data_IF_253937152732
#
_entry.id   IF_253937152732
#
_cell.length_a   1.000
_cell.length_b   1.000
_cell.length_c   1.000
_cell.angle_alpha   90.00
_cell.angle_beta   90.00
_cell.angle_gamma   90.00
#
_symmetry.space_group_name_H-M   'P 1'
#
loop_
_entity.id
_entity.type
_entity.pdbx_description
1 polymer ?
#
# COMPACT_ATOMS: atom_id res chain seq x y z
N UNK A 1 33.30 -10.78 -51.87
CA UNK A 1 32.12 -9.71 -50.70
C UNK A 1 31.29 -11.03 -50.12
N UNK A 2 31.59 -10.56 -48.63
CA UNK A 2 31.13 -11.34 -47.60
C UNK A 2 31.44 -10.72 -46.46
N UNK A 3 31.27 -9.62 -45.69
CA UNK A 3 31.74 -9.04 -44.44
C UNK A 3 30.73 -9.67 -43.52
N UNK A 4 31.36 -11.06 -42.52
CA UNK A 4 30.35 -11.36 -41.61
C UNK A 4 30.77 -10.91 -40.60
N UNK A 5 29.96 -9.47 -40.35
CA UNK A 5 29.91 -8.31 -38.96
C UNK A 5 29.57 -9.95 -37.96
N UNK A 6 30.82 -10.00 -36.98
CA UNK A 6 30.77 -10.93 -35.64
C UNK A 6 29.53 -9.59 -35.16
N UNK A 7 28.35 -10.29 -34.68
CA UNK A 7 27.57 -9.72 -33.51
C UNK A 7 28.31 -9.95 -32.37
N UNK A 8 28.68 -9.15 -31.81
CA UNK A 8 29.63 -9.21 -30.21
C UNK A 8 28.38 -9.21 -29.18
N UNK A 9 28.08 -10.39 -28.63
CA UNK A 9 26.96 -10.73 -27.78
C UNK A 9 27.43 -9.46 -26.81
N UNK A 10 26.39 -8.89 -26.42
CA UNK A 10 25.98 -7.71 -25.57
C UNK A 10 26.31 -8.26 -24.40
N UNK A 11 26.65 -7.86 -23.62
CA UNK A 11 27.06 -8.27 -22.00
C UNK A 11 25.86 -7.55 -21.47
N UNK A 12 25.25 -8.58 -21.02
CA UNK A 12 24.00 -7.87 -19.57
C UNK A 12 24.37 -6.73 -18.25
N UNK A 13 23.89 -5.98 -18.59
CA UNK A 13 23.82 -5.37 -16.89
C UNK A 13 23.15 -5.78 -15.77
N UNK A 14 24.19 -6.24 -14.81
CA UNK A 14 24.07 -6.76 -13.57
C UNK A 14 23.98 -6.15 -12.50
N UNK A 15 22.84 -5.94 -11.41
CA UNK A 15 22.76 -4.81 -10.01
C UNK A 15 24.24 -5.29 -9.12
N UNK A 16 25.25 -3.91 -9.28
CA UNK A 16 26.00 -4.02 -8.50
C UNK A 16 25.99 -5.40 -7.54
N UNK A 17 26.71 -6.07 -7.25
CA UNK A 17 26.85 -6.96 -5.94
C UNK A 17 28.39 -6.11 -4.92
N UNK A 18 27.99 -5.79 -4.30
CA UNK A 18 28.74 -5.34 -3.01
C UNK A 18 28.94 -6.35 -1.94
N UNK A 19 29.57 -5.77 -1.14
CA UNK A 19 29.95 -6.70 0.29
C UNK A 19 30.21 -5.60 1.67
N UNK A 20 29.52 -6.30 2.74
CA UNK A 20 30.22 -5.66 3.73
C UNK A 20 31.58 -4.97 3.51
N UNK A 21 32.68 -5.65 3.05
CA UNK A 21 33.84 -5.24 3.35
C UNK A 21 34.06 -3.89 1.91
N UNK A 22 33.01 -3.54 1.16
CA UNK A 22 32.40 -2.37 0.48
C UNK A 22 31.98 -1.25 1.55
N UNK A 23 31.19 -1.55 2.24
CA UNK A 23 31.04 -0.79 3.57
C UNK A 23 31.70 -0.08 4.04
N UNK A 24 32.94 -1.32 4.29
CA UNK A 24 34.62 -0.81 5.03
C UNK A 24 35.48 0.20 4.59
N UNK A 25 35.35 -0.36 3.57
CA UNK A 25 35.82 0.68 2.57
C UNK A 25 35.37 2.02 2.47
N UNK A 26 34.20 2.29 1.75
CA UNK A 26 33.79 3.74 1.85
C UNK A 26 33.74 4.46 2.92
N UNK A 27 34.18 3.81 4.19
CA UNK A 27 34.36 4.39 5.89
C UNK A 27 35.75 5.61 5.47
N UNK A 28 36.75 5.00 4.43
CA UNK A 28 38.02 5.62 3.85
C UNK A 28 38.06 6.66 2.58
N UNK A 29 37.42 5.65 1.72
CA UNK A 29 37.74 6.06 0.62
C UNK A 29 36.31 5.76 -0.18
N UNK A 30 35.43 6.96 0.14
CA UNK A 30 33.58 7.32 -0.47
C UNK A 30 33.68 7.45 -1.85
N UNK A 31 32.73 6.10 -2.44
CA UNK A 31 33.04 6.37 -3.84
C UNK A 31 30.82 6.54 -4.61
N UNK A 32 30.88 7.33 -5.37
CA UNK A 32 29.48 7.13 -5.91
C UNK A 32 29.34 7.17 -7.29
N UNK A 33 28.43 5.55 -7.41
CA UNK A 33 28.06 5.20 -9.53
C UNK A 33 26.91 4.73 -9.57
N UNK A 34 26.68 5.38 -10.14
CA UNK A 34 25.06 5.56 -10.61
C UNK A 34 24.92 4.58 -12.11
N UNK A 35 24.27 3.31 -12.01
CA UNK A 35 23.93 2.52 -13.55
C UNK A 35 22.32 2.76 -13.65
N UNK A 36 22.14 2.95 -15.13
CA UNK A 36 21.21 2.75 -15.05
C UNK A 36 20.52 1.79 -16.45
N UNK A 37 19.98 0.85 -15.38
CA UNK A 37 19.44 -0.56 -16.02
C UNK A 37 18.45 -0.58 -17.03
N UNK A 38 17.98 -0.70 -17.94
CA UNK A 38 16.84 -0.34 -18.92
C UNK A 38 16.49 -1.85 -18.82
N UNK A 39 15.12 -2.30 -18.62
CA UNK A 39 14.55 -3.62 -19.14
C UNK A 39 13.02 -3.12 -19.97
N UNK A 40 12.59 -3.96 -20.96
CA UNK A 40 11.35 -3.42 -21.73
C UNK A 40 10.74 -4.98 -21.93
N UNK A 41 9.73 -5.28 -22.57
CA UNK A 41 9.69 -6.68 -22.75
C UNK A 41 10.74 -7.54 -23.47
N UNK A 42 11.37 -7.02 -24.29
CA UNK A 42 12.42 -7.40 -25.65
C UNK A 42 13.83 -7.81 -24.93
N UNK A 43 14.31 -7.66 -23.35
CA UNK A 43 15.25 -7.99 -22.60
C UNK A 43 14.89 -8.18 -21.31
N UNK A 44 13.66 -9.13 -21.12
CA UNK A 44 13.12 -9.15 -19.62
C UNK A 44 14.61 -9.38 -18.77
N UNK A 45 15.75 -10.43 -19.30
CA UNK A 45 16.32 -11.12 -18.47
C UNK A 45 17.87 -10.71 -18.44
N UNK A 46 18.05 -9.79 -19.53
CA UNK A 46 19.23 -9.15 -19.78
C UNK A 46 19.08 -7.10 -19.53
N UNK A 47 19.25 -7.23 -18.44
CA UNK A 47 19.32 -5.35 -18.68
C UNK A 47 20.70 -4.68 -19.39
N UNK A 48 20.53 -3.44 -19.77
CA UNK A 48 21.23 -3.11 -21.31
C UNK A 48 20.95 -1.70 -20.39
N UNK A 49 22.42 -0.91 -20.65
CA UNK A 49 22.45 0.28 -20.34
C UNK A 49 21.64 1.31 -20.88
N UNK A 50 20.50 2.22 -20.55
CA UNK A 50 19.58 3.02 -20.74
C UNK A 50 20.30 4.26 -21.92
N UNK A 51 21.50 4.83 -22.00
CA UNK A 51 22.23 4.61 -22.91
C UNK A 51 23.84 4.34 -23.57
N UNK A 52 23.90 3.92 -24.81
CA UNK A 52 24.63 3.43 -25.53
C UNK A 52 26.47 4.36 -25.27
N UNK A 53 27.40 3.72 -25.38
CA UNK A 53 28.77 4.53 -25.03
C UNK A 53 28.70 5.61 -25.69
N UNK A 54 28.34 5.70 -26.95
CA UNK A 54 28.32 7.32 -27.82
C UNK A 54 27.31 8.01 -27.36
N UNK A 55 26.88 7.84 -26.21
CA UNK A 55 25.93 8.54 -25.77
C UNK A 55 24.51 8.40 -26.20
N UNK A 56 23.98 8.00 -27.55
CA UNK A 56 22.92 7.24 -28.32
C UNK A 56 22.03 6.81 -27.25
N UNK A 57 20.56 7.02 -27.13
CA UNK A 57 19.56 6.67 -26.39
C UNK A 57 19.52 4.77 -27.13
N UNK A 58 19.12 3.77 -25.90
CA UNK A 58 19.49 2.50 -26.12
C UNK A 58 18.05 2.27 -27.70
N UNK A 59 18.07 1.50 -28.08
CA UNK A 59 17.42 0.86 -29.49
C UNK A 59 16.22 0.39 -28.69
N UNK A 60 16.10 -0.31 -27.46
CA UNK A 60 14.79 -0.96 -26.69
C UNK A 60 14.18 0.13 -26.18
N UNK A 61 13.98 1.42 -26.04
CA UNK A 61 13.50 2.46 -25.23
C UNK A 61 12.97 3.16 -25.79
N UNK A 62 11.20 3.57 -25.59
CA UNK A 62 10.48 4.24 -26.51
C UNK A 62 10.24 5.15 -26.21
N UNK A 63 10.08 6.47 -26.70
CA UNK A 63 9.48 7.72 -25.55
C UNK A 63 8.16 7.83 -25.62
N UNK A 64 7.56 7.12 -26.18
CA UNK A 64 5.83 7.07 -26.23
C UNK A 64 5.74 6.22 -25.07
N UNK A 65 6.21 5.24 -24.42
CA UNK A 65 5.59 4.91 -23.43
C UNK A 65 5.92 5.33 -22.04
N UNK A 66 4.98 4.75 -21.11
CA UNK A 66 5.17 5.22 -19.99
C UNK A 66 6.79 4.67 -19.46
N UNK A 67 6.97 4.99 -18.63
CA UNK A 67 8.80 5.11 -17.72
C UNK A 67 8.52 4.89 -16.35
N UNK A 68 8.99 3.90 -15.96
CA UNK A 68 8.76 3.62 -14.30
C UNK A 68 10.02 3.71 -13.64
N UNK A 69 11.11 4.36 -13.21
CA UNK A 69 12.11 4.75 -12.51
C UNK A 69 12.03 3.92 -11.30
N UNK A 70 12.63 2.67 -10.97
CA UNK A 70 12.73 1.97 -9.96
C UNK A 70 14.11 1.93 -8.97
N UNK A 71 13.93 2.72 -7.91
CA UNK A 71 14.73 3.29 -6.85
C UNK A 71 14.96 2.52 -5.96
N UNK A 72 15.84 1.94 -5.51
CA UNK A 72 15.88 1.30 -3.88
C UNK A 72 16.78 1.96 -3.17
N UNK A 73 16.40 1.76 -1.52
CA UNK A 73 16.85 2.45 -0.27
C UNK A 73 18.64 2.06 0.04
N UNK A 74 18.50 2.00 1.21
CA UNK A 74 19.78 1.83 2.07
C UNK A 74 20.18 0.85 1.69
N UNK A 75 21.67 0.72 1.73
CA UNK A 75 22.06 -0.85 1.51
C UNK A 75 23.24 -1.18 2.29
N UNK A 76 23.24 -1.41 3.49
CA UNK A 76 24.46 -1.29 4.32
C UNK A 76 25.38 -2.88 4.28
N UNK A 77 24.50 -3.44 3.28
CA UNK A 77 25.77 -5.00 2.90
C UNK A 77 26.02 -4.81 1.70
N UNK A 78 25.47 -4.15 0.88
CA UNK A 78 25.59 -3.80 -0.57
C UNK A 78 24.67 -5.16 -1.40
N UNK A 79 24.18 -5.60 -1.18
CA UNK A 79 23.16 -6.94 -1.46
C UNK A 79 22.01 -6.37 -2.61
N UNK A 80 21.66 -6.65 -3.37
CA UNK A 80 20.67 -6.63 -4.29
C UNK A 80 19.58 -6.95 -3.39
N UNK A 81 18.39 -5.81 -3.97
CA UNK A 81 16.85 -6.41 -4.00
C UNK A 81 16.71 -8.04 -3.90
N UNK A 82 15.84 -8.71 -3.00
CA UNK A 82 15.68 -10.07 -3.24
C UNK A 82 13.90 -9.26 -3.68
N UNK A 83 13.41 -8.62 -3.81
CA UNK A 83 12.31 -8.18 -4.35
C UNK A 83 12.22 -7.79 -5.86
N UNK A 84 13.10 -7.48 -6.31
CA UNK A 84 13.75 -6.68 -7.84
C UNK A 84 13.54 -7.57 -8.79
N UNK A 85 13.84 -8.75 -8.57
CA UNK A 85 13.57 -9.53 -9.98
C UNK A 85 11.88 -9.73 -10.28
N UNK A 86 11.02 -9.86 -9.14
CA UNK A 86 10.08 -10.32 -9.05
C UNK A 86 9.16 -8.98 -9.85
N UNK A 87 9.53 -7.92 -9.36
CA UNK A 87 8.98 -6.81 -9.12
C UNK A 87 8.64 -6.25 -10.83
N UNK A 88 9.91 -6.91 -11.17
CA UNK A 88 10.36 -6.21 -12.79
C UNK A 88 9.70 -7.21 -14.01
N UNK A 89 9.60 -8.68 -13.27
CA UNK A 89 8.41 -9.19 -14.24
C UNK A 89 7.26 -8.88 -13.84
N UNK A 90 6.87 -8.43 -12.31
CA UNK A 90 5.37 -7.95 -12.64
C UNK A 90 4.98 -6.89 -13.10
N UNK A 91 5.72 -6.11 -13.22
CA UNK A 91 5.76 -4.82 -14.11
C UNK A 91 5.50 -4.86 -15.32
N UNK A 92 6.08 -5.62 -16.53
CA UNK A 92 6.42 -5.62 -17.73
C UNK A 92 5.31 -6.37 -17.91
N UNK A 93 4.80 -7.73 -16.84
CA UNK A 93 3.62 -8.01 -17.58
C UNK A 93 2.21 -7.49 -17.38
N UNK A 94 2.17 -6.38 -16.83
CA UNK A 94 1.03 -5.31 -16.43
C UNK A 94 1.20 -4.54 -17.62
N UNK A 95 1.41 -4.09 -18.51
CA UNK A 95 2.13 -3.27 -19.37
C UNK A 95 3.41 -3.20 -20.02
N UNK A 96 3.13 -2.71 -21.74
CA UNK A 96 3.93 -2.77 -21.84
C UNK A 96 4.60 -0.79 -22.00
N UNK A 97 6.23 -1.02 -21.38
CA UNK A 97 6.53 -0.12 -20.46
C UNK A 97 8.15 -0.26 -20.78
N UNK A 98 8.85 1.26 -20.35
CA UNK A 98 10.00 1.30 -19.86
C UNK A 98 10.46 1.33 -18.62
N UNK A 99 11.08 0.09 -18.09
CA UNK A 99 11.39 0.01 -16.59
C UNK A 99 13.48 0.51 -16.69
N UNK A 100 13.26 1.27 -15.99
CA UNK A 100 14.66 2.05 -15.26
C UNK A 100 15.15 1.51 -14.27
N UNK A 101 16.07 0.34 -13.76
CA UNK A 101 16.14 0.20 -12.42
C UNK A 101 17.07 1.30 -12.22
N UNK A 102 17.17 2.10 -10.98
CA UNK A 102 18.31 2.98 -10.70
C UNK A 102 19.50 1.87 -9.66
N UNK A 103 20.36 2.04 -10.31
CA UNK A 103 21.15 1.27 -9.00
C UNK A 103 22.03 2.40 -8.53
N UNK A 104 21.94 2.57 -7.76
CA UNK A 104 22.77 3.76 -6.65
C UNK A 104 24.10 3.05 -5.89
N UNK A 105 23.95 1.43 -5.62
CA UNK A 105 24.45 1.04 -4.75
C UNK A 105 26.20 1.08 -4.33
N UNK A 106 26.45 1.75 -4.98
CA UNK A 106 27.97 2.59 -4.36
C UNK A 106 27.94 3.48 -3.41
N UNK A 107 27.21 3.93 -3.89
CA UNK A 107 26.56 5.45 -2.78
C UNK A 107 25.47 4.68 -1.68
N UNK A 108 24.89 3.56 -1.43
CA UNK A 108 23.98 3.29 -0.42
C UNK A 108 24.42 2.70 0.50
N UNK A 109 25.92 1.87 -0.22
CA UNK A 109 26.46 0.62 0.43
C UNK A 109 27.47 1.58 1.43
N UNK A 110 27.27 1.96 2.98
CA UNK A 110 27.94 2.62 3.55
C UNK A 110 27.08 1.80 5.04
N UNK A 111 28.40 1.96 6.30
CA UNK A 111 27.67 2.17 7.45
C UNK A 111 27.27 3.59 7.98
N UNK A 112 27.73 4.48 7.42
CA UNK A 112 27.30 6.07 7.81
C UNK A 112 25.87 6.19 7.11
N UNK A 113 24.63 5.75 7.75
CA UNK A 113 23.18 6.63 7.02
C UNK A 113 23.32 7.91 6.41
N UNK A 114 24.18 8.59 7.85
CA UNK A 114 24.36 10.28 7.21
C UNK A 114 24.60 10.61 5.38
N UNK A 115 25.86 9.65 5.16
CA UNK A 115 26.13 9.28 3.92
C UNK A 115 25.14 9.01 3.10
N UNK A 116 25.11 8.14 3.46
CA UNK A 116 23.64 7.76 2.29
C UNK A 116 22.65 9.03 2.01
N UNK A 117 21.82 9.18 3.09
CA UNK A 117 20.85 10.57 3.17
C UNK A 117 21.50 11.50 2.36
N UNK A 118 23.42 12.27 3.12
CA UNK A 118 23.71 13.13 1.92
C UNK A 118 23.30 12.61 0.06
N UNK A 119 23.87 11.29 -0.03
CA UNK A 119 23.61 11.20 -1.10
C UNK A 119 22.78 10.91 -2.36
N UNK A 120 21.85 10.98 -1.91
CA UNK A 120 19.99 10.84 -2.18
C UNK A 120 20.19 12.30 -2.92
N UNK A 121 20.86 13.30 -2.75
CA UNK A 121 20.57 14.44 -3.34
C UNK A 121 21.75 14.08 -4.64
N UNK A 122 22.56 14.04 -4.85
CA UNK A 122 23.58 13.64 -5.53
C UNK A 122 23.53 12.74 -6.55
N UNK A 123 22.53 11.42 -5.97
CA UNK A 123 21.52 10.65 -6.94
C UNK A 123 20.60 11.37 -8.22
N UNK A 124 19.48 12.24 -7.35
CA UNK A 124 18.81 12.83 -7.95
C UNK A 124 19.07 13.86 -8.89
N UNK A 125 20.46 14.68 -8.36
CA UNK A 125 21.24 15.71 -9.64
C UNK A 125 21.81 14.86 -10.78
N UNK A 126 22.50 13.87 -10.64
CA UNK A 126 22.59 12.89 -11.67
C UNK A 126 21.38 12.36 -12.62
N UNK A 127 20.12 11.83 -11.76
CA UNK A 127 19.15 11.67 -12.69
C UNK A 127 18.55 12.21 -13.27
N UNK A 128 18.77 13.72 -12.85
CA UNK A 128 18.04 15.20 -13.33
C UNK A 128 18.69 14.91 -14.87
N UNK A 129 19.91 14.80 -15.04
CA UNK A 129 20.71 15.07 -16.20
C UNK A 129 20.41 14.10 -17.46
N UNK A 130 19.83 12.90 -16.89
CA UNK A 130 20.17 11.82 -17.72
C UNK A 130 18.03 12.03 -17.85
N UNK A 131 17.39 12.38 -17.16
CA UNK A 131 16.19 12.79 -17.63
C UNK A 131 16.24 14.07 -18.80
N UNK A 132 16.96 15.28 -18.59
CA UNK A 132 16.95 16.11 -19.50
C UNK A 132 17.59 15.83 -20.80
N UNK A 133 18.20 14.64 -20.88
CA UNK A 133 18.56 14.04 -22.15
C UNK A 133 17.67 13.45 -22.89
N UNK A 134 16.15 12.30 -22.03
CA UNK A 134 15.88 11.55 -22.63
C UNK A 134 14.42 12.86 -22.89
N UNK A 135 14.16 13.98 -22.65
CA UNK A 135 13.74 14.79 -23.13
C UNK A 135 13.92 15.35 -24.42
N UNK A 136 15.30 15.44 -24.39
CA UNK A 136 15.50 15.57 -26.12
C UNK A 136 15.10 15.25 -27.02
N UNK A 137 15.59 13.43 -26.60
CA UNK A 137 15.11 12.38 -27.41
C UNK A 137 13.12 12.47 -27.38
N UNK A 138 12.64 13.55 -26.67
CA UNK A 138 10.93 13.42 -27.23
C UNK A 138 10.53 12.34 -26.00
N UNK A 139 11.08 12.62 -24.80
CA UNK A 139 10.40 11.60 -23.90
C UNK A 139 9.45 12.82 -22.67
N UNK A 140 8.23 12.51 -22.60
CA UNK A 140 7.61 13.20 -21.60
C UNK A 140 7.89 12.74 -20.06
N UNK A 141 7.81 13.82 -19.42
CA UNK A 141 7.88 14.06 -17.86
C UNK A 141 6.64 13.27 -17.31
N UNK A 142 5.45 13.53 -18.22
CA UNK A 142 3.96 13.13 -17.44
C UNK A 142 4.14 11.60 -17.75
N UNK A 143 4.80 11.44 -18.22
CA UNK A 143 4.92 9.83 -18.67
C UNK A 143 5.68 8.83 -17.75
N UNK A 144 6.13 9.50 -16.95
CA UNK A 144 7.61 9.47 -15.98
C UNK A 144 6.39 9.11 -14.15
N UNK A 145 6.87 7.82 -14.35
CA UNK A 145 6.06 6.92 -12.87
C UNK A 145 7.48 6.29 -11.83
N UNK A 146 7.92 7.20 -10.96
CA UNK A 146 9.47 6.85 -9.81
C UNK A 146 8.31 5.98 -9.23
N UNK A 147 8.82 4.72 -8.70
CA UNK A 147 8.86 4.34 -7.51
C UNK A 147 9.97 3.83 -6.44
N UNK A 148 9.81 5.12 -5.39
CA UNK A 148 11.07 4.30 -4.69
C UNK A 148 10.71 4.28 -3.22
N UNK A 149 11.53 2.94 -2.68
CA UNK A 149 11.71 2.45 -1.95
C UNK A 149 12.70 2.92 -0.56
N UNK A 150 12.32 3.46 0.52
CA UNK A 150 12.97 3.98 1.36
C UNK A 150 13.91 5.14 1.30
N UNK A 151 15.15 5.38 1.41
CA UNK A 151 15.98 6.52 0.62
C UNK A 151 15.69 6.84 -0.85
N UNK A 152 15.24 6.04 -1.77
CA UNK A 152 14.79 5.77 -2.88
C UNK A 152 13.59 6.81 -3.35
N UNK A 153 13.09 6.88 -2.00
CA UNK A 153 11.39 7.39 -2.26
C UNK A 153 11.71 9.10 -1.91
N UNK A 154 12.83 9.50 -1.08
CA UNK A 154 13.18 10.73 -1.15
C UNK A 154 14.25 11.66 -2.34
N UNK A 155 14.53 10.47 -2.85
CA UNK A 155 15.03 10.55 -4.53
C UNK A 155 14.56 10.90 -5.35
N UNK A 156 13.59 10.73 -5.20
CA UNK A 156 11.96 10.52 -6.31
C UNK A 156 11.79 11.40 -6.21
N UNK A 157 11.34 12.32 -4.95
CA UNK A 157 10.71 13.45 -4.43
C UNK A 157 11.99 14.49 -4.94
N UNK A 158 13.59 14.60 -4.28
CA UNK A 158 14.61 15.44 -5.03
C UNK A 158 14.04 15.76 -6.70
N UNK A 159 14.31 14.23 -7.56
CA UNK A 159 14.02 15.00 -9.12
C UNK A 159 13.37 15.40 -8.98
N UNK A 160 11.49 15.21 -8.58
CA UNK A 160 10.64 15.58 -8.47
C UNK A 160 10.76 17.16 -8.47
N UNK A 161 11.08 17.84 -7.31
CA UNK A 161 11.98 18.99 -6.73
C UNK A 161 12.34 19.69 -7.90
N UNK A 162 14.09 19.18 -8.61
CA UNK A 162 14.28 19.66 -9.68
C UNK A 162 13.50 19.71 -10.98
N UNK A 163 12.38 19.06 -11.38
CA UNK A 163 11.41 19.50 -12.60
C UNK A 163 10.25 20.15 -12.07
N UNK A 164 10.57 20.77 -11.10
CA UNK A 164 8.73 21.77 -10.17
C UNK A 164 7.80 21.11 -9.97
N UNK A 165 7.50 19.68 -9.74
CA UNK A 165 6.90 19.07 -9.26
C UNK A 165 6.24 18.62 -11.07
N UNK A 166 6.52 18.62 -11.96
CA UNK A 166 6.53 18.24 -13.11
C UNK A 166 6.17 16.85 -14.00
N UNK A 167 6.86 15.84 -12.68
CA UNK A 167 7.09 14.22 -12.91
C UNK A 167 5.27 14.08 -13.40
N UNK A 168 4.70 12.46 -13.87
CA UNK A 168 3.47 12.17 -14.27
C UNK A 168 2.93 11.79 -12.67
N UNK A 169 4.25 10.55 -11.83
CA UNK A 169 3.54 9.77 -10.68
C UNK A 169 4.80 9.93 -10.04
N UNK A 170 4.57 9.96 -8.52
CA UNK A 170 5.53 9.46 -7.67
C UNK A 170 5.18 8.14 -6.64
N UNK A 171 5.43 7.03 -6.31
CA UNK A 171 4.93 6.19 -5.34
C UNK A 171 6.24 6.00 -4.49
N UNK A 172 6.28 6.26 -3.13
CA UNK A 172 6.70 6.05 -2.24
C UNK A 172 6.56 4.87 -1.19
N UNK A 173 7.70 4.29 -1.21
CA UNK A 173 7.36 2.67 -0.50
C UNK A 173 7.93 2.82 0.42
N UNK A 174 7.15 3.06 1.81
CA UNK A 174 7.75 3.24 2.85
C UNK A 174 8.63 4.65 2.93
N UNK A 175 8.41 5.76 2.55
CA UNK A 175 9.69 6.43 2.60
C UNK A 175 10.44 6.61 3.95
N UNK A 176 11.74 6.89 4.06
CA UNK A 176 12.87 6.80 5.04
C UNK A 176 12.63 7.63 6.57
N UNK A 177 12.10 7.31 7.99
CA UNK A 177 12.05 8.56 8.55
C UNK A 177 13.43 8.98 9.14
N UNK A 178 14.20 8.31 9.39
CA UNK A 178 15.42 9.11 9.93
C UNK A 178 16.22 10.24 9.17
N UNK A 179 16.55 11.26 9.86
CA UNK A 179 17.27 12.53 8.81
C UNK A 179 16.18 13.35 8.03
N UNK A 180 15.10 12.77 7.88
CA UNK A 180 13.87 13.49 7.01
C UNK A 180 12.63 13.78 8.39
N UNK A 181 12.49 12.74 8.85
CA UNK A 181 11.31 13.12 9.94
C UNK A 181 11.30 14.78 10.75
N UNK A 182 10.40 15.84 10.57
CA UNK A 182 10.24 16.76 11.57
C UNK A 182 11.40 18.00 10.13
N UNK A 183 11.54 17.63 9.24
CA UNK A 183 12.39 18.42 8.21
C UNK A 183 11.59 19.07 7.44
N UNK A 184 11.66 20.28 6.63
CA UNK A 184 10.84 20.92 5.81
C UNK A 184 10.68 20.22 4.24
N UNK A 185 9.59 20.24 3.93
CA UNK A 185 9.54 20.19 2.29
C UNK A 185 10.28 19.84 1.38
N UNK A 186 11.30 20.98 1.16
CA UNK A 186 12.29 21.00 0.43
C UNK A 186 13.37 20.04 0.77
N UNK A 187 13.64 19.39 1.53
CA UNK A 187 14.36 18.69 1.62
C UNK A 187 14.20 16.99 2.25
N UNK A 188 12.64 16.21 1.77
CA UNK A 188 11.97 15.24 2.10
C UNK A 188 11.18 15.13 0.76
N UNK A 189 10.43 13.78 0.64
CA UNK A 189 9.58 13.92 -0.47
C UNK A 189 8.75 14.78 0.27
N UNK A 190 7.46 15.35 -0.90
CA UNK A 190 6.30 15.83 -0.59
C UNK A 190 5.17 15.54 -1.81
N UNK A 191 4.47 15.90 -1.40
CA UNK A 191 2.99 15.76 -2.55
C UNK A 191 3.48 17.02 -3.58
N UNK A 192 3.97 18.11 -3.65
CA UNK A 192 4.14 18.87 -4.88
C UNK A 192 5.38 18.69 -5.38
N UNK A 193 5.95 17.48 -5.29
CA UNK A 193 7.18 16.91 -6.60
C UNK A 193 6.58 15.83 -7.09
N UNK A 194 5.16 16.00 -7.59
CA UNK A 194 4.86 15.46 -8.84
C UNK A 194 3.72 15.30 -9.45
N UNK A 195 2.37 15.58 -10.18
CA UNK A 195 1.07 15.99 -10.37
C UNK A 195 0.45 14.42 -9.50
N UNK A 196 1.09 14.13 -9.59
CA UNK A 196 0.52 12.96 -7.72
C UNK A 196 1.64 12.28 -7.44
N UNK A 197 1.07 11.99 -5.93
CA UNK A 197 2.08 11.33 -5.26
C UNK A 197 1.01 10.62 -4.68
N UNK A 198 1.40 9.13 -4.20
CA UNK A 198 1.03 8.27 -3.48
C UNK A 198 2.09 7.21 -2.49
N UNK A 199 1.67 6.82 -1.47
CA UNK A 199 2.76 6.58 -0.21
C UNK A 199 2.28 5.22 0.69
N UNK A 200 2.94 4.10 0.72
CA UNK A 200 2.64 3.36 1.66
C UNK A 200 3.64 3.43 2.65
N UNK A 201 3.11 3.51 3.93
CA UNK A 201 3.54 3.33 5.27
C UNK A 201 3.55 2.13 6.02
N UNK A 202 4.68 1.33 6.33
CA UNK A 202 4.44 0.14 6.39
C UNK A 202 5.08 -0.27 7.72
N UNK A 203 5.95 0.81 8.30
CA UNK A 203 7.14 0.48 9.24
C UNK A 203 7.48 1.60 10.21
N UNK A 204 6.11 3.14 10.52
CA UNK A 204 5.96 4.74 10.88
C UNK A 204 6.92 4.15 12.40
N UNK A 205 6.88 2.90 12.76
CA UNK A 205 7.30 3.11 14.38
C UNK A 205 9.01 2.65 14.21
N UNK A 206 9.77 2.42 12.76
CA UNK A 206 10.92 1.97 12.81
C UNK A 206 11.66 2.75 12.03
N UNK A 207 11.77 2.14 10.19
CA UNK A 207 12.01 2.58 9.28
C UNK A 207 11.79 3.95 8.77
N UNK A 208 10.21 4.25 8.96
CA UNK A 208 9.64 4.71 7.74
C UNK A 208 9.15 6.30 8.54
N UNK A 209 8.37 7.55 7.92
CA UNK A 209 8.32 8.22 7.63
C UNK A 209 6.80 8.01 8.32
N UNK A 210 6.87 9.11 9.34
CA UNK A 210 5.32 8.37 9.95
C UNK A 210 4.28 9.47 9.52
N UNK A 211 4.99 11.25 9.09
CA UNK A 211 3.56 11.75 8.39
C UNK A 211 2.89 11.78 7.10
N UNK A 212 1.93 12.26 6.95
CA UNK A 212 1.72 12.04 5.13
C UNK A 212 2.57 12.81 4.52
N UNK A 213 3.08 12.38 3.31
CA UNK A 213 4.02 13.01 2.18
C UNK A 213 2.99 13.17 1.01
N UNK A 214 1.74 12.74 1.10
CA UNK A 214 1.29 12.20 -0.50
C UNK A 214 0.31 13.40 -0.51
N UNK A 215 -0.39 12.84 -1.99
CA UNK A 215 -1.76 13.50 -2.01
C UNK A 215 -2.82 12.35 -1.26
N UNK A 216 -2.46 11.25 -0.96
CA UNK A 216 -2.87 9.91 -0.84
C UNK A 216 -2.04 9.19 0.13
N UNK A 217 -1.87 8.50 1.69
CA UNK A 217 -1.62 8.02 2.22
C UNK A 217 -2.02 6.81 2.98
N UNK A 218 -1.35 5.76 2.34
CA UNK A 218 -1.74 4.46 3.14
C UNK A 218 -1.38 4.16 4.00
N UNK A 219 -2.17 3.64 4.83
CA UNK A 219 -1.61 3.09 6.39
C UNK A 219 -1.93 1.71 6.50
N UNK A 220 -1.27 0.14 5.86
CA UNK A 220 -1.61 -0.74 5.87
C UNK A 220 -1.27 -1.28 7.38
N UNK A 221 -2.39 -1.63 8.22
CA UNK A 221 -2.27 -2.08 9.54
C UNK A 221 -1.82 -1.24 10.47
N UNK A 222 -2.43 0.16 10.30
CA UNK A 222 -1.84 1.23 10.88
C UNK A 222 -0.89 1.67 10.29
N UNK A 223 0.03 1.48 9.77
CA UNK A 223 1.55 1.70 9.15
C UNK A 223 2.59 1.13 10.33
N UNK A 224 2.31 0.44 11.40
CA UNK A 224 3.40 0.31 12.30
C UNK A 224 4.00 -1.22 12.17
N UNK A 225 2.89 -2.10 12.32
CA UNK A 225 3.40 -3.63 12.41
C UNK A 225 2.94 -4.39 11.12
N UNK A 226 3.19 -5.20 10.66
CA UNK A 226 2.64 -5.65 9.70
C UNK A 226 2.62 -7.60 9.66
N UNK A 227 1.61 -8.05 10.07
CA UNK A 227 1.03 -9.57 10.09
C UNK A 227 2.06 -10.38 9.42
N UNK A 228 2.66 -11.04 9.53
CA UNK A 228 3.67 -12.20 9.26
C UNK A 228 5.12 -11.50 9.44
N UNK A 229 5.24 -10.63 9.93
CA UNK A 229 6.45 -10.10 10.26
C UNK A 229 6.98 -10.12 11.47
N UNK A 230 8.44 -10.98 12.15
CA UNK A 230 8.64 -10.87 13.06
C UNK A 230 8.32 -9.82 14.29
N UNK A 231 7.62 -10.32 15.54
CA UNK A 231 6.84 -9.53 16.46
C UNK A 231 8.40 -8.57 17.50
N UNK A 232 9.34 -9.48 17.45
CA UNK A 232 10.56 -9.70 18.65
C UNK A 232 11.74 -8.31 18.37
N UNK A 233 11.64 -7.41 18.56
CA UNK A 233 13.29 -6.35 18.40
C UNK A 233 14.47 -7.64 18.73
N UNK A 234 14.37 -8.08 19.97
CA UNK A 234 15.39 -9.33 19.26
C UNK A 234 16.04 -9.77 17.95
N UNK A 235 14.79 -10.14 17.38
CA UNK A 235 14.88 -10.50 15.57
C UNK A 235 15.81 -9.66 14.66
N UNK A 236 16.73 -8.31 15.49
CA UNK A 236 17.53 -7.72 14.92
C UNK A 236 16.96 -6.92 13.30
N UNK A 237 17.82 -7.20 12.10
CA UNK A 237 18.02 -6.42 11.61
C UNK A 237 16.33 -7.18 10.60
N UNK A 238 16.34 -8.59 11.08
CA UNK A 238 14.96 -8.79 10.11
C UNK A 238 13.89 -8.34 10.32
N UNK A 239 13.65 -7.88 11.99
CA UNK A 239 12.22 -7.41 12.17
C UNK A 239 11.71 -6.23 11.47
N UNK A 240 13.15 -5.12 11.58
CA UNK A 240 13.08 -3.92 10.90
C UNK A 240 12.98 -4.20 9.09
N UNK A 241 13.31 -4.91 8.82
CA UNK A 241 13.45 -4.89 7.24
C UNK A 241 12.29 -5.36 6.81
N UNK A 242 11.43 -6.55 7.80
CA UNK A 242 10.49 -6.96 7.07
C UNK A 242 9.68 -5.87 6.90
N UNK A 243 9.12 -5.03 8.08
CA UNK A 243 7.82 -3.98 8.32
C UNK A 243 8.02 -2.97 6.93
N UNK A 244 9.63 -2.54 6.83
CA UNK A 244 9.78 -1.94 6.16
C UNK A 244 9.81 -2.45 4.45
N UNK A 245 10.03 -3.84 4.37
CA UNK A 245 10.08 -4.39 3.01
C UNK A 245 8.41 -4.67 2.34
N UNK A 246 7.33 -4.62 3.46
CA UNK A 246 6.20 -4.59 3.27
C UNK A 246 5.46 -3.66 1.97
N UNK A 247 5.44 -2.96 2.05
CA UNK A 247 5.37 -1.67 0.92
C UNK A 247 5.07 -1.45 -0.06
N UNK A 248 6.70 -2.71 -0.43
CA UNK A 248 7.05 -3.42 -1.68
C UNK A 248 6.22 -4.29 -2.12
N UNK A 249 5.64 -5.42 -1.11
CA UNK A 249 5.54 -6.41 -1.44
C UNK A 249 3.49 -6.15 -1.44
N UNK A 250 3.06 -5.54 -0.82
CA UNK A 250 1.70 -4.84 -1.59
C UNK A 250 1.97 -3.95 -2.53
N UNK A 251 2.60 -3.45 -2.73
CA UNK A 251 2.51 -2.85 -4.25
C UNK A 251 2.33 -4.12 -5.06
N UNK A 252 3.48 -4.65 -4.96
CA UNK A 252 3.38 -5.88 -6.36
C UNK A 252 2.38 -6.92 -5.77
N UNK A 253 1.70 -6.99 -5.05
CA UNK A 253 1.14 -7.73 -4.92
C UNK A 253 -0.72 -6.98 -5.20
N UNK A 254 -0.51 -5.64 -5.37
CA UNK A 254 -1.56 -4.65 -6.29
C UNK A 254 -1.57 -4.91 -7.39
N UNK A 255 -0.65 -5.71 -8.30
CA UNK A 255 -0.58 -5.84 -9.78
C UNK A 255 -0.44 -7.49 -10.07
N UNK A 256 -0.45 -8.11 -9.34
CA UNK A 256 -0.47 -9.25 -9.75
C UNK A 256 -1.70 -10.19 -9.16
N UNK A 257 -2.24 -9.60 -8.30
CA UNK A 257 -3.47 -10.31 -7.44
C UNK A 257 -5.14 -9.99 -7.59
N UNK A 258 -6.12 -10.56 -7.57
CA UNK A 258 -7.08 -9.80 -7.83
C UNK A 258 -7.56 -9.49 -6.11
N UNK A 259 -6.85 -9.03 -5.37
CA UNK A 259 -6.61 -8.16 -4.21
C UNK A 259 -7.33 -7.31 -4.49
N UNK A 260 -8.48 -6.35 -3.42
CA UNK A 260 -9.24 -5.57 -4.04
C UNK A 260 -8.87 -4.84 -2.20
N UNK A 261 -7.43 -4.29 -2.63
CA UNK A 261 -7.00 -3.25 -1.35
C UNK A 261 -7.48 -2.31 -0.94
N UNK A 262 -8.69 -2.39 -0.48
CA UNK A 262 -9.86 -0.94 -0.24
C UNK A 262 -9.10 -0.21 0.51
N UNK A 263 -9.27 0.98 0.68
CA UNK A 263 -8.62 1.42 1.89
C UNK A 263 -9.73 2.54 2.34
N UNK A 264 -10.31 2.84 3.35
CA UNK A 264 -11.10 3.87 3.90
C UNK A 264 -10.39 4.99 4.28
N UNK A 265 -10.87 6.56 4.04
CA UNK A 265 -10.66 7.62 4.55
C UNK A 265 -10.55 7.88 6.16
N UNK A 266 -10.19 7.90 6.94
CA UNK A 266 -9.90 8.11 8.68
C UNK A 266 -9.36 8.70 8.86
N UNK A 267 -9.32 9.42 10.26
CA UNK A 267 -8.59 10.73 11.03
C UNK A 267 -7.41 9.93 11.43
N UNK A 268 -7.83 8.92 12.04
CA UNK A 268 -6.72 8.07 12.67
C UNK A 268 -7.23 6.40 12.44
N UNK A 269 -5.94 5.87 12.86
CA UNK A 269 -6.24 3.96 12.69
C UNK A 269 -7.39 3.51 13.76
N UNK A 270 -7.15 4.28 14.92
CA UNK A 270 -8.39 4.03 15.96
C UNK A 270 -9.96 4.06 15.43
N UNK A 271 -9.92 5.14 14.96
CA UNK A 271 -11.44 5.77 14.27
C UNK A 271 -11.45 4.11 13.18
N UNK A 272 -10.15 3.98 12.35
CA UNK A 272 -10.92 2.82 11.57
C UNK A 272 -11.04 1.70 11.87
N UNK A 273 -10.80 1.22 13.22
CA UNK A 273 -11.16 -0.04 13.55
C UNK A 273 -12.50 0.21 14.62
N UNK A 274 -12.61 1.39 14.82
CA UNK A 274 -14.06 1.69 15.47
C UNK A 274 -15.05 1.58 14.38
N UNK A 275 -14.77 1.49 13.16
CA UNK A 275 -15.88 1.45 12.48
C UNK A 275 -16.38 2.76 12.11
N UNK A 276 -15.67 4.01 12.28
CA UNK A 276 -16.33 5.15 12.15
C UNK A 276 -16.41 5.73 10.98
N UNK A 277 -15.72 4.91 9.98
CA UNK A 277 -14.49 5.34 8.15
C UNK A 277 -15.31 4.57 7.67
N UNK A 278 -16.11 4.10 7.88
CA UNK A 278 -16.01 2.39 6.58
C UNK A 278 -17.47 3.29 5.47
N UNK A 279 -17.30 4.67 5.11
CA UNK A 279 -18.25 5.37 3.83
C UNK A 279 -16.94 5.82 3.52
N UNK A 280 -16.76 5.83 1.86
CA UNK A 280 -15.99 6.81 1.02
C UNK A 280 -16.62 7.88 -0.04
N UNK A 281 -17.88 8.34 0.43
CA UNK A 281 -18.61 9.92 0.28
C UNK A 281 -17.82 10.80 0.07
N UNK A 282 -16.70 10.79 0.23
CA UNK A 282 -15.74 11.79 0.67
C UNK A 282 -15.22 11.90 -0.95
N UNK A 283 -14.89 10.83 -1.70
CA UNK A 283 -15.19 10.71 -3.02
C UNK A 283 -16.18 10.76 -4.39
N UNK A 284 -17.33 11.27 -3.45
CA UNK A 284 -18.18 11.07 -4.21
C UNK A 284 -18.50 10.24 -5.33
N UNK A 285 -18.64 10.28 -6.58
CA UNK A 285 -19.19 8.95 -7.48
C UNK A 285 -17.63 7.89 -7.12
N UNK A 286 -17.04 8.34 -7.26
CA UNK A 286 -15.78 7.37 -6.81
C UNK A 286 -15.83 6.38 -5.98
N UNK A 287 -15.54 4.88 -5.95
CA UNK A 287 -15.48 4.39 -4.64
C UNK A 287 -14.06 4.65 -3.94
N UNK A 288 -14.38 3.64 -2.28
CA UNK A 288 -12.87 3.83 -1.71
C UNK A 288 -11.75 3.59 -2.74
N UNK A 289 -10.66 4.47 -2.20
CA UNK A 289 -9.05 4.40 -2.79
C UNK A 289 -8.90 3.01 -2.65
N UNK A 290 -8.07 2.58 -3.97
CA UNK A 290 -7.02 1.12 -3.57
C UNK A 290 -5.73 1.04 -3.54
N UNK A 291 -5.13 0.92 -2.56
CA UNK A 291 -3.61 0.49 -2.36
C UNK A 291 -2.85 0.53 -3.81
N UNK A 292 -1.79 0.90 -4.15
CA UNK A 292 -0.91 0.67 -5.02
C UNK A 292 -0.85 0.90 -6.59
N UNK A 293 -0.66 0.02 -7.54
CA UNK A 293 -0.73 0.70 -8.75
C UNK A 293 -2.12 1.40 -9.52
N UNK A 294 -3.32 1.01 -9.16
CA UNK A 294 -4.31 1.54 -9.04
C UNK A 294 -4.83 2.75 -8.57
N UNK A 295 -3.79 3.31 -7.76
CA UNK A 295 -4.32 4.33 -6.79
C UNK A 295 -4.21 5.97 -7.98
N UNK A 296 -3.35 5.60 -8.73
CA UNK A 296 -3.69 6.86 -9.91
C UNK A 296 -5.33 7.44 -10.26
N UNK A 297 -5.92 5.74 -10.37
CA UNK A 297 -7.48 6.42 -10.49
C UNK A 297 -8.57 7.12 -9.58
N UNK A 298 -7.87 7.59 -8.61
CA UNK A 298 -8.00 9.02 -7.74
C UNK A 298 -7.55 10.20 -8.10
N UNK A 299 -6.26 10.61 -8.47
CA UNK A 299 -6.01 11.54 -8.97
C UNK A 299 -6.83 12.97 -9.18
N UNK A 300 -7.81 13.03 -9.88
CA UNK A 300 -8.16 13.78 -10.09
C UNK A 300 -9.31 14.56 -8.67
N UNK A 301 -9.84 13.19 -8.44
CA UNK A 301 -10.78 13.72 -7.04
C UNK A 301 -9.65 14.06 -5.70
N UNK A 302 -8.71 13.71 -5.63
CA UNK A 302 -7.95 13.67 -4.71
C UNK A 302 -7.37 15.43 -4.96
N UNK A 303 -7.09 15.78 -6.09
CA UNK A 303 -6.38 17.36 -6.30
C UNK A 303 -7.36 18.56 -6.75
N UNK A 304 -9.14 18.09 -6.67
CA UNK A 304 -9.82 19.15 -6.55
C UNK A 304 -10.54 19.50 -5.13
N UNK A 305 -9.81 18.13 -4.15
CA UNK A 305 -10.45 18.21 -2.57
C UNK A 305 -9.13 18.80 -2.06
N UNK A 306 -7.90 18.89 -2.62
CA UNK A 306 -6.79 19.54 -2.02
C UNK A 306 -7.04 21.23 -2.24
N UNK A 307 -7.38 21.65 -3.93
CA UNK A 307 -8.13 22.96 -3.86
C UNK A 307 -9.10 23.84 -3.49
N UNK A 308 -9.56 22.93 -2.84
CA UNK A 308 -11.41 23.14 -2.10
C UNK A 308 -10.28 23.54 -0.34
N UNK A 309 -9.47 22.44 0.22
CA UNK A 309 -9.49 22.59 1.46
C UNK A 309 -7.74 22.21 2.42
N UNK A 310 -7.03 21.75 1.49
CA UNK A 310 -5.75 21.61 1.96
C UNK A 310 -5.31 20.61 2.62
N UNK A 311 -6.13 19.55 2.35
CA UNK A 311 -6.13 18.91 3.65
C UNK A 311 -5.12 17.42 2.44
N UNK A 312 -4.51 16.94 3.36
CA UNK A 312 -3.51 15.30 2.90
C UNK A 312 -4.72 14.22 3.04
N UNK A 313 -4.41 13.15 2.23
CA UNK A 313 -5.67 11.92 2.32
C UNK A 313 -5.25 10.89 3.17
N UNK A 314 -5.32 10.87 4.39
CA UNK A 314 -5.18 9.34 4.96
C UNK A 314 -5.98 8.48 4.78
N UNK A 315 -5.88 7.19 4.14
CA UNK A 315 -6.58 6.05 4.24
C UNK A 315 -5.93 4.54 5.16
N UNK A 316 -6.59 3.63 5.44
CA UNK A 316 -6.31 3.03 6.59
C UNK A 316 -6.86 1.74 5.92
N UNK A 317 -5.74 -0.03 5.89
CA UNK A 317 -6.66 -0.61 5.64
C UNK A 317 -5.68 -1.58 6.33
N UNK A 318 -6.22 -3.07 6.29
CA UNK A 318 -5.42 -4.11 6.78
C UNK A 318 -5.46 -5.10 6.13
N UNK A 319 -4.52 -6.12 6.25
CA UNK A 319 -4.01 -7.17 5.15
C UNK A 319 -3.26 -8.28 5.88
N UNK A 320 -3.45 -9.27 5.42
CA UNK A 320 -2.99 -10.45 5.72
C UNK A 320 -1.45 -10.56 5.99
N UNK A 321 -0.82 -11.81 6.67
CA UNK A 321 0.52 -11.70 6.68
C UNK A 321 1.33 -12.29 5.61
N UNK A 322 0.53 -12.97 4.94
CA UNK A 322 0.94 -13.78 3.93
C UNK A 322 0.66 -13.42 2.63
N UNK A 323 1.37 -13.81 1.40
CA UNK A 323 1.09 -13.40 0.14
C UNK A 323 -0.30 -14.29 -0.30
N UNK A 324 -1.69 -13.44 -0.92
CA UNK A 324 -1.20 -12.39 -1.29
C UNK A 324 -2.00 -11.23 -0.59
N UNK A 325 -2.37 -11.38 0.94
CA UNK A 325 -2.76 -10.15 1.78
C UNK A 325 -3.65 -9.81 1.79
N UNK A 326 -4.00 -10.33 0.97
CA UNK A 326 -5.92 -10.15 0.94
C UNK A 326 -7.00 -10.48 2.10
N UNK A 327 -7.38 -9.59 2.34
CA UNK A 327 -8.52 -9.12 3.67
C UNK A 327 -9.66 -8.95 2.60
N UNK A 328 -11.19 -8.84 3.67
CA UNK A 328 -12.18 -8.75 2.72
C UNK A 328 -13.40 -7.89 4.28
N UNK A 329 -13.43 -6.84 3.64
CA UNK A 329 -13.96 -5.75 4.91
C UNK A 329 -15.83 -6.05 4.55
N UNK A 330 -16.57 -6.27 5.53
CA UNK A 330 -18.04 -6.07 5.95
C UNK A 330 -18.70 -5.29 7.40
N UNK A 331 -19.56 -4.41 7.04
CA UNK A 331 -20.32 -4.19 7.80
C UNK A 331 -21.30 -4.45 8.23
N UNK A 332 -21.67 -5.06 9.56
CA UNK A 332 -22.59 -5.62 10.10
C UNK A 332 -23.52 -4.85 10.87
N UNK A 333 -24.70 -3.97 10.42
CA UNK A 333 -25.32 -2.92 11.32
C UNK A 333 -26.66 -3.68 11.87
N UNK A 334 -26.57 -2.94 13.32
CA UNK A 334 -27.75 -3.86 14.16
C UNK A 334 -28.73 -2.66 14.81
N UNK A 335 -29.68 -2.66 14.55
CA UNK A 335 -31.03 -2.01 15.01
C UNK A 335 -31.38 -2.68 16.21
N UNK A 336 -31.73 -2.20 17.48
CA UNK A 336 -32.45 -2.28 18.61
C UNK A 336 -33.83 -2.32 18.53
N UNK A 337 -34.81 -2.66 19.39
CA UNK A 337 -35.67 -2.17 19.42
C UNK A 337 -36.15 -1.86 20.95
N UNK A 338 -35.52 -2.15 21.56
CA UNK A 338 -35.45 -2.01 22.89
C UNK A 338 -33.45 -0.89 23.58
N UNK A 339 -34.55 -0.06 24.11
CA UNK A 339 -32.93 0.93 24.25
C UNK A 339 -32.05 0.21 25.69
N UNK A 340 -32.15 -0.65 26.20
CA UNK A 340 -32.34 -1.22 27.20
C UNK A 340 -30.94 -2.57 27.29
N UNK A 341 -30.37 -2.73 25.87
CA UNK A 341 -28.95 -3.04 25.92
C UNK A 341 -28.02 -2.44 26.46
N UNK A 342 -27.46 -2.58 27.58
CA UNK A 342 -26.39 -1.49 28.53
C UNK A 342 -24.70 -2.48 28.27
N UNK A 343 -24.08 -2.03 27.90
CA UNK A 343 -22.88 -2.74 27.90
C UNK A 343 -22.70 -4.67 27.37
N UNK A 344 -22.76 -4.50 26.22
CA UNK A 344 -22.90 -6.13 25.67
C UNK A 344 -22.00 -6.49 23.99
N UNK A 345 -21.77 -7.46 24.24
CA UNK A 345 -21.07 -7.70 22.82
C UNK A 345 -21.45 -8.70 21.79
N UNK A 346 -21.79 -8.65 20.71
CA UNK A 346 -22.21 -9.59 19.68
C UNK A 346 -20.77 -10.18 19.05
N UNK A 347 -20.59 -11.34 18.79
CA UNK A 347 -19.66 -11.99 17.31
C UNK A 347 -20.82 -12.58 16.34
N UNK A 348 -20.74 -12.85 15.34
CA UNK A 348 -20.90 -13.46 14.45
C UNK A 348 -20.12 -14.14 13.50
N UNK A 349 -20.82 -14.90 12.78
CA UNK A 349 -20.19 -15.93 11.67
C UNK A 349 -20.88 -16.07 10.42
N UNK A 350 -20.30 -16.62 9.08
CA UNK A 350 -20.94 -16.20 7.89
C UNK A 350 -20.87 -18.16 7.91
N UNK A 351 -22.24 -18.21 6.70
CA UNK A 351 -22.23 -19.80 6.22
C UNK A 351 -22.82 -19.76 5.39
N UNK A 352 -21.60 -20.58 4.10
CA UNK A 352 -21.80 -20.54 2.62
C UNK A 352 -23.34 -21.26 2.19
N UNK A 353 -23.30 -21.52 1.40
CA UNK A 353 -24.23 -22.53 0.79
C UNK A 353 -23.55 -23.56 0.39
N UNK A 354 -22.31 -23.94 1.16
CA UNK A 354 -21.84 -25.26 0.64
C UNK A 354 -21.29 -25.83 2.13
N UNK A 355 -21.64 -25.05 3.19
CA UNK A 355 -21.55 -25.41 4.38
C UNK A 355 -19.98 -24.84 4.71
N UNK A 356 -19.38 -24.44 4.27
CA UNK A 356 -18.10 -23.45 5.16
C UNK A 356 -18.87 -22.11 5.81
N UNK A 357 -18.17 -22.64 6.96
CA UNK A 357 -18.01 -20.96 7.96
C UNK A 357 -16.71 -20.21 8.50
N UNK A 358 -17.11 -19.26 8.24
CA UNK A 358 -15.86 -18.26 8.12
C UNK A 358 -16.65 -17.09 9.62
N UNK A 359 -15.37 -16.69 10.34
CA UNK A 359 -15.68 -15.97 11.17
C UNK A 359 -14.74 -14.56 11.23
N UNK A 360 -15.30 -13.33 11.10
CA UNK A 360 -14.96 -12.20 11.25
C UNK A 360 -13.65 -12.12 12.70
N UNK A 361 -12.38 -11.72 12.25
CA UNK A 361 -11.36 -10.78 12.83
C UNK A 361 -12.77 -9.47 13.24
N UNK A 362 -13.27 -9.25 14.26
CA UNK A 362 -14.17 -7.74 14.83
C UNK A 362 -13.20 -7.51 15.51
N UNK A 363 -12.99 -5.87 14.91
CA UNK A 363 -12.22 -4.75 15.57
C UNK A 363 -12.81 -4.00 16.91
N UNK A 364 -13.74 -3.66 17.26
CA UNK A 364 -14.17 -3.75 18.79
C UNK A 364 -14.80 -4.58 19.25
N UNK A 365 -14.80 -5.62 19.92
CA UNK A 365 -14.92 -6.55 20.87
C UNK A 365 -16.72 -6.23 21.54
N UNK A 366 -16.41 -4.80 21.99
CA UNK A 366 -17.05 -4.32 23.21
C UNK A 366 -17.72 -2.85 23.02
N UNK A 367 -18.59 -2.73 21.80
CA UNK A 367 -19.42 -2.25 21.58
C UNK A 367 -20.67 -1.53 21.98
N UNK A 368 -20.26 -0.76 23.49
CA UNK A 368 -21.28 -0.26 24.28
C UNK A 368 -22.41 0.24 23.38
N UNK A 369 -23.69 -0.56 23.65
CA UNK A 369 -24.69 -0.11 22.93
C UNK A 369 -25.92 1.40 23.71
N UNK A 370 -25.11 1.94 23.87
CA UNK A 370 -25.38 2.94 24.96
C UNK A 370 -25.89 4.19 23.70
N UNK A 371 -27.54 4.78 23.93
CA UNK A 371 -27.84 5.90 23.21
C UNK A 371 -27.88 5.74 21.34
N UNK A 372 -27.38 5.04 20.86
CA UNK A 372 -27.59 4.58 19.53
C UNK A 372 -28.51 3.51 19.31
N UNK A 373 -29.56 3.99 18.20
CA UNK A 373 -30.56 3.14 17.69
C UNK A 373 -30.17 2.27 16.80
N UNK A 374 -29.09 2.37 15.58
CA UNK A 374 -28.28 1.53 15.43
C UNK A 374 -26.39 1.55 15.93
N UNK A 375 -26.52 0.42 15.56
CA UNK A 375 -24.42 -0.06 16.20
C UNK A 375 -23.93 -0.77 14.90
N UNK A 376 -22.74 -0.09 14.15
CA UNK A 376 -22.16 -0.83 13.16
C UNK A 376 -20.84 -1.13 13.63
N UNK A 377 -20.71 -2.50 13.09
CA UNK A 377 -19.43 -3.34 13.16
C UNK A 377 -18.51 -3.56 12.53
N UNK A 378 -17.33 -2.96 12.24
CA UNK A 378 -16.37 -3.43 10.95
C UNK A 378 -15.94 -4.83 11.57
N UNK A 379 -15.78 -5.91 10.49
CA UNK A 379 -15.37 -6.89 10.61
C UNK A 379 -14.76 -7.19 9.33
N UNK A 380 -13.47 -7.72 9.72
CA UNK A 380 -12.67 -8.69 8.87
C UNK A 380 -12.22 -10.24 8.29
N UNK A 381 -12.50 -10.25 6.99
CA UNK A 381 -12.37 -11.99 6.61
C UNK A 381 -11.26 -11.81 5.93
N UNK A 382 -10.29 -13.30 6.30
CA UNK A 382 -9.56 -13.65 5.14
C UNK A 382 -9.58 -14.19 4.35
N UNK A 383 -10.94 -14.81 3.66
CA UNK A 383 -11.29 -15.31 2.70
C UNK A 383 -12.62 -14.46 2.47
N UNK A 384 -12.89 -14.44 1.17
CA UNK A 384 -13.86 -13.94 0.43
C UNK A 384 -15.02 -14.60 0.51
N UNK A 385 -16.17 -14.60 1.25
CA UNK A 385 -17.78 -15.09 1.33
C UNK A 385 -17.92 -14.99 0.48
N UNK A 386 -18.58 -15.35 -0.39
CA UNK A 386 -19.66 -15.33 -1.54
C UNK A 386 -21.16 -16.08 -1.07
N UNK A 387 -22.16 -16.49 -1.30
CA UNK A 387 -23.32 -16.91 -1.35
C UNK A 387 -24.07 -16.87 -0.09
N UNK A 388 -23.63 -16.25 0.99
CA UNK A 388 -24.11 -16.08 2.23
C UNK A 388 -25.56 -16.80 2.49
N UNK A 389 -25.36 -18.31 3.23
CA UNK A 389 -26.78 -18.81 3.27
C UNK A 389 -27.51 -18.44 4.64
N UNK A 390 -26.32 -18.45 5.77
CA UNK A 390 -27.00 -18.00 6.88
C UNK A 390 -25.72 -17.49 7.64
N UNK A 391 -26.01 -16.85 8.59
CA UNK A 391 -25.70 -15.59 9.39
C UNK A 391 -25.91 -16.01 11.26
N UNK A 392 -24.89 -16.32 11.53
CA UNK A 392 -24.52 -16.56 13.15
C UNK A 392 -24.73 -15.87 13.91
N UNK A 393 -25.32 -15.24 14.59
CA UNK A 393 -25.04 -14.25 15.85
C UNK A 393 -25.45 -15.02 16.95
N UNK A 394 -24.23 -14.64 18.14
CA UNK A 394 -24.30 -14.90 19.58
C UNK A 394 -23.70 -13.71 20.30
N UNK A 395 -25.08 -13.20 21.02
CA UNK A 395 -24.78 -12.18 22.03
C UNK A 395 -24.33 -12.48 23.26
N UNK A 396 -23.53 -11.66 24.03
CA UNK A 396 -22.96 -12.02 25.13
C UNK A 396 -23.05 -10.47 26.40
N UNK A 397 -23.72 -10.62 27.28
CA UNK A 397 -23.40 -9.41 28.93
C UNK A 397 -21.90 -9.15 28.80
N UNK A 398 -21.77 -7.73 29.50
CA UNK A 398 -20.00 -7.71 29.30
C UNK A 398 -19.97 -7.35 31.04
N UNK A 399 -21.47 -7.37 31.70
CA UNK A 399 -21.02 -7.65 33.64
C UNK A 399 -21.38 -8.46 34.22
N UNK A 400 -20.86 -9.07 35.18
CA UNK A 400 -20.42 -10.66 36.10
C UNK A 400 -21.36 -10.79 36.45
N UNK A 401 -22.72 -9.92 36.52
CA UNK A 401 -24.27 -10.71 37.03
C UNK A 401 -24.76 -11.80 35.50
N UNK A 402 -23.96 -12.80 35.57
CA UNK A 402 -25.00 -13.14 34.64
C UNK A 402 -26.47 -13.48 35.27
N UNK A 403 -27.35 -13.08 34.27
CA UNK A 403 -28.47 -13.45 34.44
C UNK A 403 -29.02 -14.39 33.25
N UNK A 404 -29.08 -15.15 32.87
CA UNK A 404 -29.44 -16.66 31.80
C UNK A 404 -31.03 -16.22 31.04
N UNK A 405 -31.91 -14.64 31.88
CA UNK A 405 -33.10 -14.38 31.47
C UNK A 405 -33.07 -13.22 30.46
N UNK A 406 -32.11 -12.37 30.25
CA UNK A 406 -32.15 -11.14 28.95
C UNK A 406 -32.23 -12.06 27.57
N UNK A 407 -33.76 -11.37 27.16
CA UNK A 407 -34.14 -11.37 25.56
C UNK A 407 -33.50 -10.32 24.87
N UNK A 408 -33.35 -10.08 23.70
CA UNK A 408 -33.28 -8.68 23.41
C UNK A 408 -33.95 -9.13 21.91
N UNK A 409 -34.61 -8.17 21.35
CA UNK A 409 -35.72 -8.08 20.42
C UNK A 409 -34.60 -6.81 19.39
N UNK A 410 -34.22 -7.44 18.45
CA UNK A 410 -33.48 -7.10 17.29
C UNK A 410 -34.53 -6.89 15.83
N UNK A 411 -34.12 -5.76 15.79
CA UNK A 411 -35.29 -4.96 14.92
C UNK A 411 -35.00 -5.54 13.35
N UNK A 412 -33.35 -5.33 12.99
CA UNK A 412 -32.66 -5.57 11.58
C UNK A 412 -31.43 -5.73 12.01
N UNK A 413 -30.91 -6.72 11.61
CA UNK A 413 -29.19 -6.59 10.99
C UNK A 413 -29.09 -6.59 9.40
N UNK A 414 -28.07 -6.13 9.15
CA UNK A 414 -27.84 -5.57 8.01
C UNK A 414 -26.46 -5.87 7.59
N UNK A 415 -26.28 -6.79 7.03
CA UNK A 415 -24.37 -7.54 6.35
C UNK A 415 -24.54 -6.33 5.21
N UNK A 416 -23.53 -6.02 4.96
CA UNK A 416 -22.78 -5.23 3.86
C UNK A 416 -21.38 -5.52 3.31
N UNK A 417 -21.43 -5.76 2.33
CA UNK A 417 -19.62 -6.16 1.89
C UNK A 417 -19.43 -4.64 1.42
N UNK A 418 -18.35 -4.13 2.08
CA UNK A 418 -17.34 -2.91 2.03
C UNK A 418 -15.82 -2.95 0.63
N UNK A 419 -15.56 -4.31 1.07
CA UNK A 419 -14.64 -4.70 -0.07
C UNK A 419 -15.16 -4.57 -1.87
N UNK A 420 -16.29 -5.31 -1.82
CA UNK A 420 -17.12 -5.53 -3.12
C UNK A 420 -18.65 -4.70 -2.67
N UNK A 421 -18.79 -3.27 -2.80
CA UNK A 421 -20.26 -2.77 -2.78
C UNK A 421 -20.94 -2.78 -3.65
N UNK A 422 -20.89 -3.20 -4.49
CA UNK A 422 -22.10 -4.19 -5.88
C UNK A 422 -22.71 -4.95 -5.29
N UNK A 423 -22.07 -5.75 -4.27
CA UNK A 423 -22.99 -6.97 -3.40
C UNK A 423 -24.43 -6.49 -2.81
N UNK A 424 -25.67 -6.93 -3.23
CA UNK A 424 -26.77 -6.54 -2.82
C UNK A 424 -26.55 -6.74 -1.00
N UNK A 425 -26.90 -5.55 0.03
CA UNK A 425 -26.46 -6.29 1.40
C UNK A 425 -28.08 -7.12 1.82
N UNK A 426 -27.82 -7.67 2.50
CA UNK A 426 -28.15 -8.95 3.34
C UNK A 426 -28.73 -8.28 4.50
N UNK A 427 -30.26 -8.62 4.97
CA UNK A 427 -30.76 -8.32 5.73
C UNK A 427 -31.45 -9.24 6.79
N UNK A 428 -31.74 -9.25 8.00
CA UNK A 428 -32.55 -10.32 8.52
C UNK A 428 -33.07 -9.38 9.92
N UNK A 429 -34.50 -9.66 9.89
CA UNK A 429 -35.75 -8.41 10.24
C UNK A 429 -36.40 -9.32 11.25
N UNK A 430 -36.54 -8.61 12.83
CA UNK A 430 -37.37 -9.09 13.68
C UNK A 430 -37.30 -10.53 14.33
N UNK A 431 -36.67 -10.69 15.04
CA UNK A 431 -36.03 -11.90 15.85
C UNK A 431 -35.20 -11.47 17.25
N UNK A 432 -34.82 -12.54 18.16
CA UNK A 432 -34.57 -12.35 19.68
C UNK A 432 -33.63 -13.39 19.88
N UNK A 433 -32.54 -12.15 20.43
CA UNK A 433 -31.55 -13.04 20.39
C UNK A 433 -31.25 -13.15 22.52
N UNK A 434 -31.37 -14.46 22.86
CA UNK A 434 -30.63 -14.55 24.39
C UNK A 434 -28.77 -14.95 24.34
N UNK A 435 -28.51 -14.53 25.94
CA UNK A 435 -27.59 -14.31 26.58
C UNK A 435 -27.08 -15.94 26.07
N UNK A 436 -25.55 -16.27 25.47
CA UNK A 436 -24.67 -16.97 24.82
C UNK A 436 -25.17 -18.04 24.26
N UNK A 437 -26.80 -17.62 23.40
CA UNK A 437 -27.56 -18.80 22.79
C UNK A 437 -26.68 -17.92 21.33
N UNK A 438 -25.96 -19.55 20.72
CA UNK A 438 -25.70 -18.90 19.03
C UNK A 438 -27.16 -19.44 17.95
N UNK A 439 -27.67 -18.62 17.58
CA UNK A 439 -28.61 -18.56 16.40
C UNK A 439 -28.29 -18.09 15.02
N UNK A 440 -28.38 -19.68 14.43
CA UNK A 440 -28.18 -19.27 13.05
C UNK A 440 -29.73 -18.51 11.82
N UNK A 441 -29.44 -17.33 11.36
CA UNK A 441 -30.79 -16.59 10.64
C UNK A 441 -30.41 -16.77 9.21
N UNK A 442 -31.35 -16.86 8.21
CA UNK A 442 -31.51 -17.06 7.09
C UNK A 442 -31.79 -15.49 6.66
N UNK A 443 -30.42 -14.63 5.82
CA UNK A 443 -30.73 -13.66 5.14
C UNK A 443 -31.49 -13.66 3.96
N UNK A 444 -32.19 -12.62 3.61
CA UNK A 444 -32.97 -12.02 2.88
C UNK A 444 -32.08 -10.65 1.73
N UNK A 445 -32.46 -10.75 0.77
CA UNK A 445 -31.37 -8.94 0.04
C UNK A 445 -32.66 -8.07 1.13
N UNK A 446 -32.13 -6.72 0.93
CA UNK A 446 -32.58 -5.72 1.68
C UNK A 446 -33.46 -5.49 0.93
N UNK A 447 -34.66 -5.18 1.37
CA UNK A 447 -35.68 -4.45 0.80
C UNK A 447 -35.55 -2.88 1.14
N UNK A 448 -35.88 -2.22 0.67
CA UNK A 448 -36.28 -0.68 0.39
C UNK A 448 -37.03 0.48 1.28
N UNK A 449 -38.07 -0.87 1.87
CA UNK A 449 -39.78 -0.75 2.20
C UNK A 449 -40.40 -0.61 4.26
N UNK A 450 -38.70 -0.61 4.77
CA UNK A 450 -38.65 -0.53 5.91
C UNK A 450 -37.45 0.31 6.71
N UNK A 451 -37.74 1.68 6.36
CA UNK A 451 -37.42 2.93 7.01
C UNK A 451 -38.24 3.29 8.14
#
# INVERSE_FOLDING_TARGET
>A
MSWATSESKRQCLHFSQLSLMDSLKDLFIPQMEIALMLYTRNNLNCAEPLFEQNGSLNVNFSTNKKTVWLIHGYRPTGSTPSWLPNFLRILLNREDMNIIVVDWNRGATTFLYSRAVKNTRRVARSLSEYIRNLLKYGASLDNFHFIGMSLGAHISGFVGKIFQGQLGRITGLDPAGPKFSGRPFNVRLDYTDAKFVDVIHSDTHGLGFKEPLGHIDFYPNGGKKQPGCPKSIFSGIEFIKCNHQRAVYLFMASLETNCNFISFPCSSYEDFKAGLCVNCEKFKKKSCPRLGYQAELWKDALKERKEKQFLKTTVFLDTSGTSPFCTYYFVLSITLLDKTMKDAYITFKLLNQFGNVEEPSLYEKNTSFNKLQEVKILAQFLNDIVSISRIGLTYFQSSNWQSFTYKYNIQRVKLQSLTYPARPPLCIYNFVLKESEEVFLNPSICTSKEV
#
